data_IF_253015203251
#
_entry.id   IF_253015203251
#
_cell.length_a   1.000
_cell.length_b   1.000
_cell.length_c   1.000
_cell.angle_alpha   90.00
_cell.angle_beta   90.00
_cell.angle_gamma   90.00
#
_symmetry.space_group_name_H-M   'P 1'
#
loop_
_entity.id
_entity.type
_entity.pdbx_description
1 polymer ?
#
# COMPACT_ATOMS: atom_id res chain seq x y z
N UNK A 1 16.85 40.98 44.31
CA UNK A 1 16.68 41.02 45.86
C UNK A 1 16.82 39.51 46.46
N UNK A 2 17.32 39.80 47.95
CA UNK A 2 17.72 38.75 48.95
C UNK A 2 17.00 37.26 48.60
N UNK A 3 17.01 36.11 49.35
CA UNK A 3 17.93 35.97 50.14
C UNK A 3 18.72 34.77 49.89
N UNK A 4 20.14 34.95 50.49
CA UNK A 4 21.30 33.64 51.14
C UNK A 4 20.79 32.85 52.19
N UNK A 5 21.21 31.66 52.31
CA UNK A 5 21.52 30.98 53.90
C UNK A 5 21.50 29.83 53.94
N UNK A 6 22.25 28.80 54.36
CA UNK A 6 23.61 28.38 54.89
C UNK A 6 24.04 26.96 55.01
N UNK A 7 24.99 26.84 54.93
CA UNK A 7 25.92 25.88 55.77
C UNK A 7 25.62 24.49 56.09
N UNK A 8 25.88 23.18 56.43
CA UNK A 8 27.05 22.59 56.84
C UNK A 8 27.06 21.31 57.66
N UNK A 9 28.17 20.45 57.74
CA UNK A 9 29.47 20.08 57.20
C UNK A 9 29.49 18.79 57.38
N UNK A 10 30.66 18.14 56.29
CA UNK A 10 31.58 17.02 56.34
C UNK A 10 30.53 15.55 57.29
N UNK A 11 31.63 14.39 57.17
CA UNK A 11 33.08 14.18 57.44
C UNK A 11 33.94 12.38 56.75
N UNK A 12 34.91 12.61 55.87
CA UNK A 12 35.91 11.61 56.02
C UNK A 12 35.61 10.03 55.92
N UNK A 13 35.90 9.36 55.31
CA UNK A 13 37.54 8.70 55.55
C UNK A 13 37.58 7.40 56.03
N UNK A 14 38.15 6.39 56.01
CA UNK A 14 38.83 5.66 54.88
C UNK A 14 39.04 4.00 55.02
N UNK A 15 39.87 3.47 53.83
CA UNK A 15 40.47 2.19 53.89
C UNK A 15 41.03 1.73 54.34
N UNK A 16 41.52 0.07 55.03
CA UNK A 16 42.21 -0.58 54.14
C UNK A 16 41.93 -2.09 54.25
N UNK A 17 42.91 -2.77 53.17
CA UNK A 17 42.51 -4.10 53.42
C UNK A 17 44.19 -5.06 54.16
N UNK A 18 44.05 -6.15 54.61
CA UNK A 18 45.32 -6.96 54.00
C UNK A 18 45.45 -8.21 53.20
N UNK A 19 46.52 -8.72 52.88
CA UNK A 19 46.56 -10.27 52.40
C UNK A 19 47.33 -10.83 52.79
N UNK A 20 47.66 -12.29 52.72
CA UNK A 20 48.85 -13.21 53.02
C UNK A 20 48.62 -13.92 53.69
N UNK A 21 48.68 -15.81 53.52
CA UNK A 21 49.33 -16.43 52.47
C UNK A 21 50.17 -17.93 52.93
N UNK A 22 49.62 -18.74 51.90
CA UNK A 22 50.47 -20.30 51.89
C UNK A 22 50.04 -20.88 53.02
N UNK A 23 50.43 -22.27 53.24
CA UNK A 23 50.54 -23.17 52.17
C UNK A 23 50.26 -24.94 52.28
N UNK A 24 50.52 -25.59 51.25
CA UNK A 24 50.57 -27.01 51.34
C UNK A 24 49.89 -27.86 52.00
N UNK A 25 48.94 -28.73 51.53
CA UNK A 25 49.51 -29.99 51.48
C UNK A 25 48.95 -30.89 50.29
N UNK A 26 49.31 -31.80 49.41
CA UNK A 26 48.98 -33.21 48.49
C UNK A 26 49.20 -34.29 48.83
N UNK A 27 48.56 -35.73 48.33
CA UNK A 27 48.71 -36.73 48.19
C UNK A 27 48.07 -37.03 46.79
N UNK A 28 48.17 -37.83 45.91
CA UNK A 28 47.84 -38.38 44.73
C UNK A 28 46.92 -39.49 44.90
N UNK A 29 46.13 -39.67 43.96
CA UNK A 29 45.78 -41.53 43.57
C UNK A 29 45.15 -41.13 42.44
N UNK A 30 45.57 -42.19 41.33
CA UNK A 30 45.34 -41.82 40.07
C UNK A 30 44.45 -43.40 39.72
N UNK A 31 43.79 -42.72 38.75
CA UNK A 31 42.82 -43.81 37.65
C UNK A 31 42.38 -43.29 36.40
N UNK A 32 42.79 -44.68 35.07
CA UNK A 32 42.87 -44.54 34.06
C UNK A 32 41.93 -43.72 33.35
N UNK A 33 41.33 -43.08 32.60
CA UNK A 33 40.41 -42.90 31.65
C UNK A 33 40.24 -41.79 30.76
N UNK A 34 40.77 -42.10 29.21
CA UNK A 34 40.71 -41.71 28.45
C UNK A 34 39.17 -40.86 27.21
N UNK A 35 39.42 -39.66 27.22
CA UNK A 35 37.84 -39.58 26.13
C UNK A 35 38.17 -37.57 26.39
N UNK A 36 38.54 -37.40 24.88
CA UNK A 36 38.80 -36.32 24.22
C UNK A 36 36.90 -35.45 24.53
N UNK A 37 37.07 -34.36 24.97
CA UNK A 37 35.76 -33.50 24.80
C UNK A 37 36.22 -32.10 24.25
N UNK A 38 35.96 -32.32 23.34
CA UNK A 38 36.12 -31.02 22.08
C UNK A 38 35.17 -29.87 23.06
N UNK A 39 36.12 -28.06 23.55
CA UNK A 39 35.43 -27.42 23.80
C UNK A 39 34.04 -26.77 23.23
N UNK A 40 33.04 -26.81 23.62
CA UNK A 40 31.55 -26.88 23.56
C UNK A 40 31.81 -25.21 22.63
N UNK A 41 32.08 -24.47 21.74
CA UNK A 41 32.20 -23.12 21.36
C UNK A 41 30.39 -22.66 21.92
N UNK A 42 30.17 -21.71 22.12
CA UNK A 42 28.73 -20.84 22.34
C UNK A 42 28.74 -21.38 21.60
N UNK A 43 27.11 -21.80 21.19
CA UNK A 43 26.38 -21.36 19.83
C UNK A 43 25.87 -19.67 19.77
N UNK A 44 26.19 -19.89 19.04
CA UNK A 44 25.61 -18.15 18.22
C UNK A 44 24.09 -18.07 18.22
N UNK A 45 23.13 -17.35 18.86
CA UNK A 45 22.06 -17.68 18.97
C UNK A 45 21.62 -16.48 17.80
N UNK A 46 21.09 -17.63 16.71
CA UNK A 46 20.95 -17.17 15.45
C UNK A 46 19.55 -16.02 15.57
N UNK A 47 20.13 -14.73 15.40
CA UNK A 47 19.10 -14.05 15.46
C UNK A 47 17.61 -13.84 14.46
N UNK A 48 16.91 -14.73 14.11
CA UNK A 48 16.01 -14.84 13.18
C UNK A 48 14.73 -13.90 13.69
N UNK A 49 14.98 -12.91 12.91
CA UNK A 49 13.89 -12.02 12.96
C UNK A 49 12.42 -12.98 12.50
N UNK A 50 11.13 -12.70 13.31
CA UNK A 50 10.48 -12.65 13.15
C UNK A 50 9.53 -12.31 12.00
N UNK A 51 9.58 -12.84 10.57
CA UNK A 51 8.42 -11.96 9.38
C UNK A 51 7.33 -12.47 9.11
N UNK A 52 6.43 -11.34 9.35
CA UNK A 52 4.55 -11.63 9.47
C UNK A 52 4.26 -10.76 8.08
N UNK A 53 2.75 -10.82 8.21
CA UNK A 53 2.09 -10.20 6.88
C UNK A 53 1.11 -9.32 7.37
N UNK A 54 0.83 -8.42 6.89
CA UNK A 54 -0.87 -7.79 7.22
C UNK A 54 -1.47 -7.31 6.16
N UNK A 55 -2.50 -6.83 5.57
CA UNK A 55 -3.46 -5.92 4.43
C UNK A 55 -4.54 -5.50 5.09
N UNK A 56 -4.43 -4.72 3.90
CA UNK A 56 -5.46 -3.61 3.82
C UNK A 56 -6.47 -3.31 2.71
N UNK A 57 -7.75 -2.86 2.84
CA UNK A 57 -8.62 -2.51 0.81
C UNK A 57 -9.05 -1.52 1.43
N UNK A 58 -9.41 -0.54 -0.02
CA UNK A 58 -10.15 0.93 -0.70
C UNK A 58 -10.99 0.29 -1.46
N UNK A 59 -11.93 1.12 -2.30
CA UNK A 59 -12.64 1.14 -3.61
C UNK A 59 -13.72 2.65 -3.78
N UNK A 60 -12.98 2.91 -5.40
CA UNK A 60 -14.31 3.21 -5.90
C UNK A 60 -15.25 3.30 -5.81
N UNK A 61 -17.14 3.02 -5.60
CA UNK A 61 -17.67 2.67 -5.56
C UNK A 61 -18.43 2.00 -7.47
N UNK A 62 -18.71 0.92 -7.48
CA UNK A 62 -18.84 -0.55 -6.74
C UNK A 62 -18.62 -1.78 -7.62
N UNK A 63 -17.58 -1.87 -7.47
CA UNK A 63 -17.07 -3.28 -8.62
C UNK A 63 -18.28 -4.94 -8.11
N UNK A 64 -18.57 -5.57 -8.95
CA UNK A 64 -19.27 -6.83 -8.59
C UNK A 64 -17.99 -7.69 -7.69
N UNK A 65 -18.31 -8.41 -6.79
CA UNK A 65 -17.34 -9.12 -5.67
C UNK A 65 -16.86 -10.96 -7.10
N UNK A 66 -15.68 -10.34 -7.66
CA UNK A 66 -14.76 -11.56 -7.84
C UNK A 66 -13.71 -11.25 -6.81
N UNK A 67 -13.72 -12.32 -6.05
CA UNK A 67 -12.65 -12.80 -5.14
C UNK A 67 -11.41 -13.57 -5.77
N UNK A 68 -9.96 -13.38 -6.05
CA UNK A 68 -9.41 -14.22 -6.46
C UNK A 68 -8.92 -14.50 -5.77
N UNK A 69 -8.28 -15.94 -5.11
CA UNK A 69 -7.34 -16.83 -3.71
C UNK A 69 -5.90 -16.03 -3.38
N UNK A 70 -5.46 -16.02 -2.48
CA UNK A 70 -4.09 -15.72 -2.12
C UNK A 70 -2.90 -16.19 -2.79
N UNK A 71 -1.86 -16.23 -3.10
CA UNK A 71 -0.70 -16.99 -3.54
C UNK A 71 -0.57 -17.93 -2.08
N UNK A 72 0.02 -19.01 -2.27
CA UNK A 72 0.38 -19.94 -1.25
C UNK A 72 1.67 -19.71 -0.72
N UNK A 73 2.16 -19.48 0.52
CA UNK A 73 3.96 -19.50 0.89
C UNK A 73 5.03 -20.11 0.51
N UNK A 74 6.05 -20.10 -0.60
CA UNK A 74 7.28 -20.20 -0.67
C UNK A 74 7.88 -19.00 -1.41
N UNK A 75 8.79 -18.66 -0.57
CA UNK A 75 9.62 -17.18 -0.69
C UNK A 75 10.86 -17.18 -0.37
N UNK A 76 12.03 -17.13 -1.14
CA UNK A 76 13.52 -17.22 -0.14
C UNK A 76 13.68 -15.75 -0.18
N UNK A 77 14.86 -15.35 0.95
CA UNK A 77 14.87 -14.45 1.36
C UNK A 77 16.32 -13.47 0.00
N UNK A 78 15.01 -12.92 -0.85
CA UNK A 78 16.03 -12.40 -2.09
C UNK A 78 15.48 -10.49 -1.27
N UNK A 79 15.89 -9.57 -1.64
CA UNK A 79 15.76 -7.98 -1.79
C UNK A 79 14.59 -8.08 -2.36
N UNK A 80 13.46 -8.31 -1.79
CA UNK A 80 11.89 -7.79 -2.68
C UNK A 80 11.11 -6.43 -2.26
N UNK A 81 11.86 -5.91 -3.33
CA UNK A 81 11.25 -4.52 -3.49
C UNK A 81 9.67 -4.23 -3.24
N UNK A 82 9.11 -2.84 -3.39
CA UNK A 82 7.38 -2.77 -2.90
C UNK A 82 7.25 -2.75 -4.17
N UNK A 83 5.91 -3.75 -4.89
CA UNK A 83 5.36 -3.66 -6.12
C UNK A 83 4.42 -3.42 -5.95
N UNK A 84 3.92 -2.69 -7.47
CA UNK A 84 2.51 -1.95 -8.07
C UNK A 84 2.34 -2.87 -8.95
N UNK A 85 1.07 -4.00 -8.90
CA UNK A 85 0.31 -4.70 -9.38
C UNK A 85 -0.75 -3.89 -10.27
N UNK A 86 -1.16 -3.88 -11.81
CA UNK A 86 -2.02 -3.07 -12.20
C UNK A 86 -2.66 -3.62 -12.93
N UNK A 87 -4.01 -4.57 -12.73
CA UNK A 87 -5.08 -4.85 -13.81
C UNK A 87 -5.67 -3.85 -14.01
N UNK A 88 -5.99 -3.97 -15.50
CA UNK A 88 -6.72 -2.83 -16.38
C UNK A 88 -7.63 -3.41 -17.13
N UNK A 89 -9.00 -3.57 -16.94
CA UNK A 89 -10.03 -3.60 -17.99
C UNK A 89 -10.56 -2.84 -18.71
N UNK A 90 -11.49 -3.35 -19.76
CA UNK A 90 -12.02 -1.53 -20.15
C UNK A 90 -13.66 -2.75 -20.31
N UNK A 91 -14.75 -2.47 -20.17
CA UNK A 91 -15.88 -3.06 -20.40
C UNK A 91 -16.70 -2.11 -21.41
N UNK A 92 -17.65 -2.36 -22.07
CA UNK A 92 -18.72 -1.42 -23.13
C UNK A 92 -20.09 -2.00 -22.79
N UNK A 93 -20.89 -1.16 -23.24
CA UNK A 93 -22.75 -0.87 -23.58
C UNK A 93 -22.63 -0.65 -25.12
N UNK A 94 -23.78 -0.78 -25.52
CA UNK A 94 -23.82 -0.56 -26.88
C UNK A 94 -24.39 0.19 -27.36
N UNK A 95 -24.32 1.10 -28.24
CA UNK A 95 -25.11 1.90 -28.86
C UNK A 95 -25.28 1.98 -30.21
N UNK A 96 -26.75 2.13 -30.31
CA UNK A 96 -27.38 1.64 -31.95
C UNK A 96 -27.97 2.66 -32.41
N UNK A 97 -28.20 3.93 -32.08
CA UNK A 97 -28.59 5.42 -32.39
C UNK A 97 -28.32 5.28 -33.78
N UNK A 98 -29.24 5.85 -34.90
CA UNK A 98 -28.87 6.46 -36.14
C UNK A 98 -28.96 8.05 -36.49
N UNK A 99 -29.03 8.72 -35.36
CA UNK A 99 -29.69 10.36 -35.48
C UNK A 99 -28.60 10.59 -34.08
N UNK A 100 -29.00 12.05 -34.17
CA UNK A 100 -27.64 12.57 -32.70
C UNK A 100 -28.55 12.22 -31.31
N UNK A 101 -30.20 12.54 -31.78
CA UNK A 101 -31.24 12.34 -30.69
C UNK A 101 -31.33 10.76 -29.92
N UNK A 102 -30.80 10.13 -31.28
CA UNK A 102 -30.88 8.02 -30.99
C UNK A 102 -29.91 8.01 -30.15
N UNK A 103 -28.94 8.54 -30.34
CA UNK A 103 -27.57 8.58 -29.96
C UNK A 103 -27.21 8.74 -28.52
N UNK A 104 -27.79 10.04 -27.86
CA UNK A 104 -28.37 10.39 -26.63
C UNK A 104 -28.91 10.34 -25.76
N UNK A 105 -29.78 8.92 -26.42
CA UNK A 105 -30.89 8.30 -25.93
C UNK A 105 -30.45 7.22 -25.20
N UNK A 106 -29.44 6.22 -26.45
CA UNK A 106 -28.56 4.97 -25.69
C UNK A 106 -27.66 5.46 -24.52
N UNK A 107 -27.07 6.71 -25.22
CA UNK A 107 -26.13 7.10 -24.37
C UNK A 107 -26.44 7.43 -22.36
N UNK A 108 -27.85 7.69 -22.42
CA UNK A 108 -28.33 8.72 -21.42
C UNK A 108 -28.84 7.18 -20.42
N UNK A 109 -29.63 6.25 -21.09
CA UNK A 109 -30.45 5.14 -21.14
C UNK A 109 -29.31 3.95 -20.82
N UNK A 110 -28.29 3.56 -21.22
CA UNK A 110 -27.48 2.28 -21.17
C UNK A 110 -26.01 2.92 -20.31
N UNK A 111 -25.88 4.14 -20.57
CA UNK A 111 -24.36 4.49 -19.64
C UNK A 111 -24.33 4.37 -18.11
N UNK A 112 -23.27 4.05 -17.85
CA UNK A 112 -22.71 3.59 -16.20
C UNK A 112 -23.42 4.24 -15.46
N UNK A 113 -23.84 3.67 -14.14
CA UNK A 113 -24.59 4.49 -13.23
C UNK A 113 -23.03 4.47 -12.44
N UNK A 114 -23.12 6.49 -11.93
CA UNK A 114 -22.59 6.16 -10.07
C UNK A 114 -23.47 7.55 -10.04
N UNK A 115 -23.41 7.98 -8.45
CA UNK A 115 -23.39 8.96 -7.41
C UNK A 115 -25.38 9.34 -7.83
N UNK A 116 -26.04 8.43 -8.13
CA UNK A 116 -27.25 8.74 -8.65
C UNK A 116 -27.59 8.75 -10.01
N UNK A 117 -26.58 9.32 -10.89
CA UNK A 117 -26.91 9.53 -12.07
C UNK A 117 -26.27 8.68 -12.86
N UNK A 118 -26.63 8.37 -13.85
CA UNK A 118 -25.88 7.85 -15.47
C UNK A 118 -24.56 8.64 -15.89
N UNK A 119 -23.76 8.65 -16.74
CA UNK A 119 -22.52 9.00 -17.34
C UNK A 119 -22.12 8.38 -18.66
N UNK A 120 -21.80 9.25 -19.32
CA UNK A 120 -21.21 8.53 -20.87
C UNK A 120 -20.25 7.63 -21.09
N UNK A 121 -19.15 7.65 -20.19
CA UNK A 121 -18.05 6.80 -19.65
C UNK A 121 -18.04 6.48 -17.86
N UNK A 122 -17.48 5.77 -17.42
CA UNK A 122 -17.04 5.62 -16.07
C UNK A 122 -15.68 4.93 -15.67
N UNK A 123 -15.26 5.49 -15.26
CA UNK A 123 -13.59 4.66 -14.63
C UNK A 123 -14.13 4.24 -13.14
N UNK A 124 -13.80 2.97 -12.38
CA UNK A 124 -14.13 2.57 -11.25
C UNK A 124 -12.90 1.48 -11.01
N UNK A 125 -12.27 1.36 -9.35
CA UNK A 125 -11.28 0.73 -9.19
C UNK A 125 -11.54 0.40 -8.01
N UNK A 126 -10.48 -0.97 -7.69
CA UNK A 126 -10.13 -1.38 -5.97
C UNK A 126 -9.17 -1.02 -5.82
N UNK A 127 -8.68 -0.70 -4.45
CA UNK A 127 -7.46 -1.22 -4.09
C UNK A 127 -6.99 -1.49 -3.21
N UNK A 128 -6.04 -2.90 -3.20
CA UNK A 128 -5.08 -3.33 -1.65
C UNK A 128 -4.00 -3.15 -1.37
N UNK A 129 -3.77 -3.49 -0.15
CA UNK A 129 -1.93 -3.40 -0.08
C UNK A 129 -1.71 -4.87 0.86
N UNK A 130 -0.91 -4.92 0.72
CA UNK A 130 0.01 -6.30 1.42
C UNK A 130 1.18 -5.71 2.22
N UNK A 131 1.34 -5.84 3.15
CA UNK A 131 2.49 -5.58 4.06
C UNK A 131 3.89 -6.49 4.78
N UNK A 132 4.54 -6.79 4.25
CA UNK A 132 5.89 -7.72 4.78
C UNK A 132 6.43 -7.04 5.84
N UNK A 133 6.41 -7.18 7.29
CA UNK A 133 7.67 -6.63 8.36
C UNK A 133 8.14 -7.75 8.90
N UNK A 134 8.97 -7.04 10.13
CA UNK A 134 9.86 -7.46 11.18
C UNK A 134 10.12 -7.04 12.31
N UNK A 135 10.32 -7.79 13.01
CA UNK A 135 11.00 -7.20 14.51
C UNK A 135 12.11 -8.13 15.00
N UNK A 136 13.22 -7.37 15.40
CA UNK A 136 14.42 -8.16 15.72
C UNK A 136 14.51 -8.82 16.89
N UNK A 137 14.81 -10.10 17.19
CA UNK A 137 14.66 -11.32 18.21
C UNK A 137 15.44 -11.37 19.54
N UNK A 138 16.66 -10.47 19.76
CA UNK A 138 16.69 -9.96 21.02
C UNK A 138 18.30 -8.82 20.93
N UNK A 139 18.42 -7.73 21.83
CA UNK A 139 17.44 -7.34 22.76
C UNK A 139 15.73 -6.98 22.79
N UNK A 140 15.47 -6.85 21.18
CA UNK A 140 14.12 -6.81 20.51
C UNK A 140 12.89 -5.65 21.53
N UNK A 141 12.68 -5.85 22.42
CA UNK A 141 11.08 -5.57 23.02
C UNK A 141 11.29 -3.74 22.75
N UNK A 142 13.22 -3.29 22.58
CA UNK A 142 13.26 -1.84 22.16
C UNK A 142 13.56 -1.83 20.66
N UNK A 143 13.45 -2.92 19.83
CA UNK A 143 13.63 -2.36 18.27
C UNK A 143 12.57 -2.65 17.70
N UNK A 144 12.51 -1.29 16.92
CA UNK A 144 11.04 -0.77 16.37
C UNK A 144 10.97 -2.12 14.91
N UNK A 145 9.68 -2.67 14.81
CA UNK A 145 9.14 -3.14 13.62
C UNK A 145 9.37 -2.23 12.18
N UNK A 146 9.46 -3.06 11.58
CA UNK A 146 9.48 -2.07 10.40
C UNK A 146 9.30 -3.18 9.38
N UNK A 147 8.39 -2.33 8.07
CA UNK A 147 8.07 -2.75 6.37
C UNK A 147 9.32 -3.32 6.12
N UNK A 148 9.56 -4.12 5.42
CA UNK A 148 10.58 -4.82 4.49
C UNK A 148 9.90 -5.06 3.21
N UNK A 149 8.51 -5.19 2.86
CA UNK A 149 8.01 -4.79 1.52
C UNK A 149 6.55 -4.78 1.59
N UNK A 150 6.11 -3.33 0.67
CA UNK A 150 4.43 -3.08 0.61
C UNK A 150 4.03 -2.85 -0.87
N UNK A 151 3.49 -4.53 -1.25
CA UNK A 151 3.13 -4.71 -2.95
C UNK A 151 1.23 -3.91 -2.63
N UNK A 152 1.46 -3.31 -3.50
CA UNK A 152 -0.28 -2.62 -3.88
C UNK A 152 -0.44 -3.34 -4.83
N UNK A 153 -1.78 -3.43 -5.14
CA UNK A 153 -2.77 -4.26 -6.29
C UNK A 153 -4.05 -3.27 -6.09
N UNK A 154 -4.16 -2.97 -8.08
CA UNK A 154 -4.98 -2.10 -8.31
C UNK A 154 -5.80 -2.97 -9.34
N UNK A 155 -6.94 -2.85 -9.05
CA UNK A 155 -7.75 -3.10 -10.31
C UNK A 155 -8.43 -1.81 -10.56
N UNK A 156 -8.78 -1.74 -11.98
CA UNK A 156 -9.11 -0.44 -12.81
C UNK A 156 -10.14 -1.28 -14.11
N UNK A 157 -11.20 -0.29 -13.98
CA UNK A 157 -12.35 -0.89 -15.25
C UNK A 157 -12.62 0.43 -15.68
N UNK A 158 -12.40 0.32 -17.00
CA UNK A 158 -13.14 1.50 -17.61
C UNK A 158 -14.51 1.47 -18.36
N UNK A 159 -15.63 1.64 -18.07
CA UNK A 159 -17.18 1.37 -19.28
C UNK A 159 -16.91 2.38 -19.87
N UNK A 160 -16.94 1.94 -21.28
CA UNK A 160 -16.77 3.21 -22.44
C UNK A 160 -18.65 2.93 -23.34
N UNK A 161 -18.70 3.89 -23.88
CA UNK A 161 -19.96 3.78 -25.09
C UNK A 161 -19.37 2.80 -26.54
N UNK A 162 -20.05 1.95 -26.62
CA UNK A 162 -19.76 1.51 -28.18
C UNK A 162 -20.57 1.65 -29.01
N UNK A 163 -20.36 2.42 -30.09
CA UNK A 163 -21.75 2.57 -31.43
C UNK A 163 -21.86 1.43 -32.51
N UNK A 164 -22.35 0.60 -32.30
CA UNK A 164 -22.97 0.02 -33.60
C UNK A 164 -23.13 0.57 -34.77
N UNK A 165 -22.28 1.52 -35.88
CA UNK A 165 -22.99 2.42 -36.19
C UNK A 165 -23.87 1.39 -37.60
N UNK A 166 -24.72 2.11 -38.03
CA UNK A 166 -25.39 1.26 -39.94
C UNK A 166 -24.43 1.69 -41.02
N UNK A 167 -24.07 1.09 -41.64
CA UNK A 167 -23.01 1.00 -42.87
C UNK A 167 -23.30 2.34 -43.49
N UNK A 168 -24.87 2.79 -43.63
CA UNK A 168 -25.21 4.44 -44.39
C UNK A 168 -25.23 5.73 -43.28
N UNK A 169 -24.51 5.56 -42.07
CA UNK A 169 -24.02 6.32 -40.99
C UNK A 169 -23.91 7.72 -41.68
N UNK A 170 -24.34 9.02 -41.05
CA UNK A 170 -23.61 10.18 -42.06
C UNK A 170 -22.22 9.88 -41.67
N UNK A 171 -21.46 10.65 -42.02
CA UNK A 171 -20.26 10.91 -42.31
C UNK A 171 -19.83 12.27 -41.40
N UNK A 172 -20.76 13.35 -41.06
CA UNK A 172 -20.54 14.08 -40.29
C UNK A 172 -21.16 13.33 -38.60
N UNK A 173 -21.87 12.22 -38.57
CA UNK A 173 -22.56 11.85 -37.15
C UNK A 173 -21.28 10.87 -36.74
N UNK A 174 -20.38 10.02 -38.15
CA UNK A 174 -19.39 9.74 -37.81
C UNK A 174 -18.14 10.29 -37.42
N UNK A 175 -17.86 11.90 -37.61
CA UNK A 175 -17.11 12.17 -37.45
C UNK A 175 -17.08 13.31 -35.56
N UNK A 176 -18.23 13.21 -35.73
CA UNK A 176 -18.67 13.65 -34.36
C UNK A 176 -18.56 12.67 -33.09
N UNK A 177 -18.83 11.96 -33.37
CA UNK A 177 -19.42 10.40 -32.66
C UNK A 177 -17.43 9.75 -32.38
N UNK A 178 -16.63 10.21 -33.12
CA UNK A 178 -15.46 10.04 -32.96
C UNK A 178 -14.47 11.26 -32.25
N UNK A 179 -15.15 12.36 -32.31
CA UNK A 179 -14.67 13.43 -31.47
C UNK A 179 -14.94 13.33 -29.52
N UNK A 180 -16.48 13.09 -29.96
CA UNK A 180 -17.36 12.37 -28.52
C UNK A 180 -16.50 11.70 -27.82
N UNK A 181 -15.90 10.27 -28.25
CA UNK A 181 -15.13 9.32 -27.61
C UNK A 181 -13.85 9.59 -27.70
N UNK A 182 -13.34 10.07 -28.11
CA UNK A 182 -11.72 10.29 -28.18
C UNK A 182 -11.47 11.44 -27.10
N UNK A 183 -12.67 12.90 -27.14
CA UNK A 183 -12.38 13.52 -25.39
C UNK A 183 -12.83 12.88 -23.96
N UNK A 184 -14.22 11.44 -24.38
CA UNK A 184 -14.24 10.91 -23.39
C UNK A 184 -13.46 9.94 -22.93
N UNK A 185 -12.29 9.27 -23.71
CA UNK A 185 -11.20 8.43 -23.45
C UNK A 185 -10.43 9.26 -22.89
N UNK A 186 -10.37 10.63 -23.09
CA UNK A 186 -9.28 11.16 -22.36
C UNK A 186 -9.69 12.13 -20.83
N UNK A 187 -10.96 11.88 -20.84
CA UNK A 187 -11.62 12.19 -19.66
C UNK A 187 -11.63 10.91 -18.61
N UNK A 188 -11.82 9.96 -19.21
CA UNK A 188 -11.21 8.55 -18.34
C UNK A 188 -9.93 7.99 -17.75
N UNK A 189 -9.07 8.52 -18.66
CA UNK A 189 -7.72 8.25 -18.21
C UNK A 189 -6.73 8.91 -17.51
N UNK A 190 -7.62 10.12 -16.84
CA UNK A 190 -6.98 11.23 -16.17
C UNK A 190 -7.91 10.32 -14.86
N UNK A 191 -8.57 9.84 -14.38
CA UNK A 191 -9.19 9.18 -13.49
C UNK A 191 -8.28 7.75 -12.77
N UNK A 192 -7.86 7.36 -14.39
CA UNK A 192 -6.78 5.58 -14.07
C UNK A 192 -5.61 6.13 -13.52
N UNK A 193 -4.92 7.25 -14.44
CA UNK A 193 -3.70 7.48 -13.79
C UNK A 193 -3.45 7.84 -12.79
N UNK A 194 -4.52 8.82 -12.19
CA UNK A 194 -4.82 9.41 -10.80
C UNK A 194 -4.97 8.20 -9.57
N UNK A 195 -5.70 7.13 -9.98
CA UNK A 195 -5.63 6.02 -8.88
C UNK A 195 -3.98 5.37 -9.06
N UNK A 196 -3.79 5.35 -10.15
CA UNK A 196 -2.55 4.36 -10.58
C UNK A 196 -1.22 5.16 -9.92
N UNK A 197 -0.99 6.52 -9.96
CA UNK A 197 -0.39 7.59 -9.47
C UNK A 197 -0.71 7.52 -7.71
N UNK A 198 -2.03 7.41 -7.13
CA UNK A 198 -1.30 6.72 -5.75
C UNK A 198 -1.59 5.70 -5.09
N UNK A 199 -1.48 4.40 -5.93
CA UNK A 199 -0.40 2.94 -6.04
C UNK A 199 0.33 3.28 -5.59
N UNK A 200 1.29 3.98 -6.66
CA UNK A 200 2.71 4.31 -6.78
C UNK A 200 3.29 5.02 -5.65
N UNK A 201 2.39 5.84 -4.80
CA UNK A 201 2.63 7.11 -3.88
C UNK A 201 2.42 5.52 -2.44
N UNK A 202 1.17 4.70 -2.32
CA UNK A 202 1.08 3.99 -1.35
C UNK A 202 2.40 3.05 -1.29
N UNK A 203 2.87 2.64 -2.28
CA UNK A 203 4.13 1.37 -2.07
C UNK A 203 5.34 2.21 -1.30
N UNK A 204 5.65 3.34 -2.27
CA UNK A 204 6.73 4.01 -1.68
C UNK A 204 6.56 4.72 -0.51
N UNK A 205 5.31 5.03 -0.14
CA UNK A 205 5.21 5.55 1.61
C UNK A 205 5.05 4.87 2.40
N UNK A 206 5.28 3.46 2.41
CA UNK A 206 4.88 1.97 3.20
C UNK A 206 6.42 1.27 3.28
N UNK A 207 6.98 1.56 2.12
CA UNK A 207 8.28 0.81 2.03
C UNK A 207 9.55 0.84 3.05
N UNK A 208 9.72 2.03 3.98
CA UNK A 208 10.15 2.27 4.76
C UNK A 208 10.38 2.86 6.08
N UNK A 209 8.64 2.29 6.44
CA UNK A 209 7.92 2.40 7.67
C UNK A 209 8.11 1.58 8.48
N UNK A 210 8.55 2.63 10.07
CA UNK A 210 9.04 2.02 11.36
C UNK A 210 7.67 2.41 12.26
N UNK A 211 7.43 1.30 13.46
CA UNK A 211 6.77 1.42 14.93
C UNK A 211 7.25 1.43 15.68
N UNK A 212 7.02 1.41 17.14
CA UNK A 212 7.59 0.81 17.98
C UNK A 212 7.35 -0.74 18.50
N UNK A 213 6.09 -0.90 18.11
CA UNK A 213 5.24 -2.34 17.92
C UNK A 213 4.65 -2.72 16.38
N UNK A 214 4.69 -3.55 15.87
CA UNK A 214 4.43 -4.15 14.77
C UNK A 214 2.71 -4.03 14.69
N UNK A 215 1.65 -3.87 15.57
CA UNK A 215 0.56 -3.48 15.58
C UNK A 215 0.63 -1.90 15.06
N UNK A 216 1.57 -1.17 16.02
CA UNK A 216 1.50 0.28 15.61
C UNK A 216 1.80 0.40 14.44
N UNK A 217 2.68 -0.62 13.70
CA UNK A 217 2.90 -0.34 12.06
C UNK A 217 2.34 -0.58 11.32
N UNK A 218 1.30 -1.50 11.39
CA UNK A 218 -0.06 -1.97 10.98
C UNK A 218 -0.83 -0.97 10.40
N UNK A 219 -1.49 -0.12 11.96
CA UNK A 219 -2.25 0.88 12.01
C UNK A 219 -1.76 2.02 11.40
N UNK A 220 -0.52 2.07 11.44
CA UNK A 220 0.13 3.70 10.37
C UNK A 220 0.19 3.20 9.07
N UNK A 221 0.34 2.20 8.77
CA UNK A 221 0.48 1.88 7.10
C UNK A 221 -0.69 2.05 6.46
N UNK A 222 -1.70 0.91 7.14
CA UNK A 222 -3.29 1.37 6.89
C UNK A 222 -3.73 2.63 6.52
N UNK A 223 -3.54 3.39 8.05
CA UNK A 223 -4.03 4.92 8.27
C UNK A 223 -3.44 5.46 6.75
N UNK A 224 -2.11 5.53 6.73
CA UNK A 224 -1.19 6.03 5.62
C UNK A 224 -1.43 6.14 4.36
N UNK A 225 -1.68 4.42 4.18
CA UNK A 225 -2.35 4.05 2.60
C UNK A 225 -3.80 4.67 2.27
N UNK A 226 -4.68 4.49 3.26
CA UNK A 226 -6.34 5.66 3.07
C UNK A 226 -6.26 6.45 2.96
N UNK A 227 -5.50 6.97 3.61
CA UNK A 227 -5.18 8.62 3.05
C UNK A 227 -4.55 9.13 1.86
N UNK A 228 -3.62 8.38 1.50
CA UNK A 228 -3.50 8.72 0.24
C UNK A 228 -4.16 8.37 -0.87
N UNK A 229 -5.22 7.21 -1.01
CA UNK A 229 -6.07 6.93 -1.53
C UNK A 229 -7.69 7.74 -1.58
N UNK A 230 -7.74 8.13 -0.39
CA UNK A 230 -9.02 9.41 -0.46
C UNK A 230 -8.39 10.37 -0.95
N UNK A 231 -6.99 10.86 -1.05
CA UNK A 231 -6.45 12.50 -2.15
C UNK A 231 -6.87 11.92 -3.17
N UNK A 232 -6.46 10.62 -3.25
CA UNK A 232 -7.13 10.44 -5.46
C UNK A 232 -8.46 9.91 -5.60
N UNK A 233 -9.53 9.85 -3.93
CA UNK A 233 -10.62 10.09 -4.74
C UNK A 233 -11.42 11.43 -4.57
N UNK A 234 -10.65 12.39 -3.65
CA UNK A 234 -11.06 14.06 -3.79
C UNK A 234 -10.38 14.79 -5.08
N UNK A 235 -9.49 14.17 -5.24
CA UNK A 235 -8.47 14.22 -6.91
C UNK A 235 -9.71 14.15 -7.65
N UNK A 236 -10.49 12.94 -8.04
CA UNK A 236 -11.26 12.59 -9.39
C UNK A 236 -12.29 13.46 -9.26
N UNK A 237 -13.29 13.26 -7.59
CA UNK A 237 -14.67 14.20 -7.71
C UNK A 237 -14.30 15.92 -7.82
N UNK A 238 -13.24 16.24 -7.36
CA UNK A 238 -12.45 17.82 -8.17
C UNK A 238 -12.67 18.20 -9.29
N UNK A 239 -12.62 16.89 -10.37
CA UNK A 239 -11.78 16.36 -11.78
C UNK A 239 -13.46 16.20 -12.61
N UNK A 240 -13.69 15.65 -11.99
CA UNK A 240 -15.48 15.13 -12.09
C UNK A 240 -16.43 17.05 -12.35
N UNK A 241 -16.44 17.40 -11.16
CA UNK A 241 -16.78 18.91 -10.54
C UNK A 241 -16.56 19.89 -11.86
N UNK A 242 -14.97 20.06 -11.99
CA UNK A 242 -14.56 21.19 -12.36
C UNK A 242 -14.45 21.17 -13.98
N UNK A 243 -14.45 19.54 -14.22
CA UNK A 243 -15.27 19.14 -16.05
C UNK A 243 -16.09 19.40 -16.33
N UNK A 244 -17.12 18.88 -15.43
CA UNK A 244 -18.77 18.59 -15.35
C UNK A 244 -18.77 17.49 -16.10
N UNK A 245 -18.10 16.04 -15.33
CA UNK A 245 -17.67 15.46 -16.32
C UNK A 245 -17.40 14.96 -18.01
N UNK A 246 -16.37 15.44 -18.02
CA UNK A 246 -15.63 15.74 -19.29
C UNK A 246 -16.41 16.50 -20.45
N UNK A 247 -17.67 17.25 -19.90
CA UNK A 247 -18.40 18.33 -20.99
C UNK A 247 -17.43 19.30 -21.51
N UNK A 248 -16.92 20.18 -20.63
CA UNK A 248 -15.72 21.15 -20.62
C UNK A 248 -14.29 20.43 -21.73
N UNK A 249 -13.63 19.13 -21.75
CA UNK A 249 -12.89 18.74 -22.29
C UNK A 249 -13.39 17.99 -23.79
N UNK A 250 -14.63 17.79 -24.22
CA UNK A 250 -15.19 17.75 -25.36
C UNK A 250 -15.89 16.19 -25.50
N UNK A 251 -16.23 16.10 -23.98
CA UNK A 251 -17.14 14.79 -23.59
C UNK A 251 -18.68 15.00 -23.66
N UNK A 252 -19.39 15.11 -24.83
CA UNK A 252 -20.49 16.13 -24.81
C UNK A 252 -21.10 15.24 -26.14
N UNK A 253 -22.55 14.91 -25.97
CA UNK A 253 -23.48 14.87 -27.51
C UNK A 253 -24.75 14.93 -27.34
N UNK A 254 -24.85 16.02 -28.22
CA UNK A 254 -24.26 16.12 -29.28
C UNK A 254 -22.98 17.03 -29.17
N UNK A 255 -22.17 16.90 -29.98
CA UNK A 255 -20.86 17.98 -30.47
C UNK A 255 -21.32 19.50 -30.10
#
# INVERSE_FOLDING_TARGET
MASMSDFAFYSTSALPLPRVLALLLAVLLAACGGGERSASSPQALDASAETTSASGRASGQAAGASARPAPGDTASAAASTSELHVNRTETFYTVTGRTEQALLRDLVQHGPRSDGARHFGRTSWTARWEIVYEQASRPAREAPCRIRRADVYLDVEVTMPRWNAPSNAPAALRRDWSSFLDALAFHEREHQESIISAGRRVARALEDLTAASCSALEEKADTQARSIIEEARRYNRRFDERTRHGRTQGARWPQ
#
